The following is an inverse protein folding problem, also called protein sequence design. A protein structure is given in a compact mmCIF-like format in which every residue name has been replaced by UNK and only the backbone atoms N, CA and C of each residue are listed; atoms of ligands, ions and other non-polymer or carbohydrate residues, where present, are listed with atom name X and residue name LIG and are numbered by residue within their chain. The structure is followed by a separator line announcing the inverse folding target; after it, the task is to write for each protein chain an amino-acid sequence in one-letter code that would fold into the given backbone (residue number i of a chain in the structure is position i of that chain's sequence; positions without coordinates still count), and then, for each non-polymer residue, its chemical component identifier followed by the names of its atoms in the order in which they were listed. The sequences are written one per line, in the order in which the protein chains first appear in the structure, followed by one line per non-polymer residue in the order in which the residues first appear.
data_IF_882459022342
#
_entry.id   IF_882459022342
#
_cell.length_a   1.000
_cell.length_b   1.000
_cell.length_c   1.000
_cell.angle_alpha   90.00
_cell.angle_beta   90.00
_cell.angle_gamma   90.00
#
_symmetry.space_group_name_H-M   'P 1'
#
loop_
_entity.id
_entity.type
_entity.pdbx_description
1 polymer ?
#
# COMPACT_ATOMS: atom_id res chain seq x y z
N UNK A 1 -35.03 -34.87 -28.49
CA UNK A 1 -33.80 -33.18 -27.91
C UNK A 1 -33.32 -33.43 -26.50
N UNK A 2 -34.36 -34.32 -25.35
CA UNK A 2 -33.92 -34.90 -24.40
C UNK A 2 -33.05 -35.49 -23.56
N UNK A 3 -32.10 -35.85 -24.32
CA UNK A 3 -31.43 -37.01 -23.58
C UNK A 3 -29.58 -35.96 -23.02
N UNK A 4 -29.45 -35.18 -23.57
CA UNK A 4 -28.46 -34.00 -23.96
C UNK A 4 -28.27 -32.99 -22.21
N UNK A 5 -29.76 -32.93 -21.99
CA UNK A 5 -30.15 -32.18 -20.71
C UNK A 5 -29.60 -33.17 -19.18
N UNK A 6 -29.74 -34.43 -19.70
CA UNK A 6 -29.33 -35.07 -18.51
C UNK A 6 -28.12 -34.94 -17.94
N UNK A 7 -26.83 -34.98 -18.59
CA UNK A 7 -25.38 -35.30 -18.68
C UNK A 7 -25.21 -33.71 -17.45
N UNK A 8 -25.62 -32.72 -18.23
CA UNK A 8 -25.43 -31.22 -17.20
C UNK A 8 -26.13 -31.48 -15.66
N UNK A 9 -27.07 -32.37 -15.73
CA UNK A 9 -27.47 -32.44 -14.46
C UNK A 9 -26.40 -33.49 -13.10
N UNK A 10 -25.90 -33.73 -14.04
CA UNK A 10 -24.69 -35.07 -13.18
C UNK A 10 -23.59 -34.24 -12.73
N UNK A 11 -22.84 -32.74 -13.79
CA UNK A 11 -21.45 -32.20 -13.88
C UNK A 11 -21.48 -30.90 -13.98
N UNK A 12 -22.18 -30.22 -13.75
CA UNK A 12 -22.16 -29.01 -14.24
C UNK A 12 -22.67 -27.88 -13.20
N UNK A 13 -22.99 -28.39 -12.28
CA UNK A 13 -23.22 -26.57 -11.04
C UNK A 13 -22.57 -26.60 -9.90
N UNK A 14 -21.53 -27.06 -10.20
CA UNK A 14 -20.05 -26.52 -8.96
C UNK A 14 -19.85 -25.71 -9.10
N UNK A 15 -20.82 -24.06 -9.71
CA UNK A 15 -20.63 -22.68 -9.48
C UNK A 15 -21.32 -22.71 -7.89
N UNK A 16 -20.96 -23.22 -6.66
CA UNK A 16 -21.32 -22.75 -5.62
C UNK A 16 -22.37 -21.73 -5.38
N UNK A 17 -23.08 -22.09 -5.04
CA UNK A 17 -24.00 -21.32 -3.99
C UNK A 17 -23.49 -21.06 -2.35
N UNK A 18 -22.51 -21.43 -2.45
CA UNK A 18 -20.98 -21.18 -1.15
C UNK A 18 -20.97 -19.26 -0.99
N UNK A 19 -21.31 -18.74 -2.31
CA UNK A 19 -21.88 -17.35 -2.36
C UNK A 19 -22.80 -16.54 -1.32
N UNK A 20 -23.74 -17.72 -0.54
CA UNK A 20 -24.51 -17.11 0.38
C UNK A 20 -24.83 -17.56 1.36
N UNK A 21 -23.85 -18.21 2.42
CA UNK A 21 -23.71 -18.34 3.72
C UNK A 21 -22.28 -18.03 4.29
N UNK A 22 -21.76 -16.89 3.98
CA UNK A 22 -20.23 -16.57 4.80
C UNK A 22 -20.51 -15.17 5.51
N UNK A 23 -21.51 -15.10 6.38
CA UNK A 23 -21.48 -14.01 6.94
C UNK A 23 -20.30 -14.47 8.39
N UNK A 24 -19.35 -13.39 8.05
CA UNK A 24 -18.34 -14.09 9.31
C UNK A 24 -16.84 -15.03 8.64
N UNK A 25 -16.71 -15.60 7.30
CA UNK A 25 -16.49 -16.43 6.86
C UNK A 25 -15.49 -15.55 5.66
N UNK A 26 -14.01 -14.43 6.03
CA UNK A 26 -13.00 -14.23 5.42
C UNK A 26 -12.36 -15.63 4.80
N UNK A 27 -12.84 -16.32 3.68
CA UNK A 27 -11.82 -17.13 3.24
C UNK A 27 -10.33 -16.96 3.79
N UNK A 28 -9.53 -17.55 4.54
CA UNK A 28 -8.43 -17.39 4.36
C UNK A 28 -7.63 -16.96 2.65
N UNK A 29 -7.98 -16.05 2.27
CA UNK A 29 -7.19 -15.64 1.35
C UNK A 29 -5.61 -16.17 1.42
N UNK A 30 -5.14 -17.51 0.84
CA UNK A 30 -4.31 -17.94 0.50
C UNK A 30 -3.50 -16.95 0.19
N UNK A 31 -3.33 -15.84 0.67
CA UNK A 31 -1.81 -14.18 -0.84
C UNK A 31 -1.91 -15.40 -1.50
N UNK A 32 -2.29 -15.41 -2.65
CA UNK A 32 -1.66 -15.44 -3.70
C UNK A 32 -0.32 -15.06 -3.90
N UNK A 33 0.72 -15.87 -3.89
CA UNK A 33 2.29 -15.52 -4.03
C UNK A 33 2.27 -14.04 -4.56
N UNK A 34 2.18 -13.30 -4.08
CA UNK A 34 2.24 -11.70 -4.68
C UNK A 34 3.54 -11.15 -5.18
N UNK A 35 3.90 -12.59 -6.04
CA UNK A 35 5.53 -12.29 -6.07
C UNK A 35 5.61 -10.82 -5.95
N UNK A 36 6.53 -10.41 -4.76
CA UNK A 36 7.13 -8.95 -4.47
C UNK A 36 5.87 -8.15 -4.37
N UNK A 37 5.36 -8.11 -3.44
CA UNK A 37 5.04 -6.51 -3.18
C UNK A 37 5.99 -5.51 -2.52
N UNK A 38 6.87 -5.27 -3.54
CA UNK A 38 7.63 -3.80 -3.70
C UNK A 38 6.56 -2.57 -4.29
N UNK A 39 7.32 -2.01 -2.68
CA UNK A 39 6.75 -1.04 -2.27
C UNK A 39 7.57 0.50 -2.90
N UNK A 40 7.35 1.37 -2.98
CA UNK A 40 8.33 2.64 -2.94
C UNK A 40 8.32 3.18 -1.33
N UNK A 41 9.23 3.67 -0.78
CA UNK A 41 9.30 4.53 0.27
C UNK A 41 9.83 5.61 0.01
N UNK A 42 9.42 6.75 -0.15
CA UNK A 42 9.32 8.10 -0.90
C UNK A 42 9.82 9.14 0.31
N UNK A 43 10.51 10.06 0.46
CA UNK A 43 11.12 11.18 1.89
C UNK A 43 10.17 12.17 1.78
N UNK A 44 9.27 12.30 3.33
CA UNK A 44 8.23 12.88 3.46
C UNK A 44 8.72 14.02 3.60
N UNK A 45 10.10 14.73 3.56
CA UNK A 45 10.63 16.02 3.27
C UNK A 45 10.65 16.57 1.81
N UNK A 46 9.36 15.75 0.95
CA UNK A 46 9.21 16.26 -0.39
C UNK A 46 10.14 16.36 -1.29
N UNK A 47 11.45 16.01 -1.21
CA UNK A 47 12.65 15.77 -1.71
C UNK A 47 12.23 15.38 -3.25
N UNK A 48 11.85 14.40 -3.37
CA UNK A 48 11.51 13.09 -4.45
C UNK A 48 12.48 11.99 -4.30
N UNK A 49 13.31 12.12 -3.12
CA UNK A 49 14.13 10.92 -3.35
C UNK A 49 13.45 9.40 -2.66
N UNK A 50 13.68 8.67 -3.07
CA UNK A 50 12.85 7.09 -3.63
C UNK A 50 14.00 5.98 -3.36
N UNK A 51 13.55 4.97 -2.36
CA UNK A 51 13.81 3.40 -2.16
C UNK A 51 12.88 2.36 -2.12
N UNK A 52 13.54 1.59 -3.72
CA UNK A 52 13.04 -0.06 -3.39
C UNK A 52 12.43 -0.81 -2.35
N UNK A 53 11.42 -0.52 -1.59
CA UNK A 53 11.48 -1.50 -0.43
C UNK A 53 10.71 -2.45 -0.52
N UNK A 54 11.09 -3.95 -0.09
CA UNK A 54 10.50 -5.30 -0.08
C UNK A 54 9.38 -5.47 1.24
N UNK A 55 8.40 -5.20 1.58
CA UNK A 55 7.34 -5.49 2.43
C UNK A 55 8.18 -6.96 3.17
N UNK A 56 7.93 -7.11 4.65
CA UNK A 56 8.15 -8.45 5.55
C UNK A 56 6.91 -8.92 5.21
N UNK A 57 6.69 -10.49 5.73
CA UNK A 57 5.31 -10.85 5.92
C UNK A 57 4.33 -10.50 6.75
N UNK A 58 5.04 -9.95 7.76
CA UNK A 58 4.00 -9.42 8.73
C UNK A 58 3.80 -7.96 8.04
N UNK A 59 4.25 -7.06 7.63
CA UNK A 59 3.74 -5.85 6.25
C UNK A 59 3.28 -6.40 5.64
N UNK A 60 3.30 -7.39 5.08
CA UNK A 60 2.25 -7.83 4.32
C UNK A 60 0.79 -8.33 4.76
N UNK A 61 0.58 -8.91 5.80
CA UNK A 61 -0.46 -9.66 6.36
C UNK A 61 -1.03 -8.13 7.67
N UNK A 62 -0.49 -7.49 7.37
CA UNK A 62 -1.36 -6.10 8.60
C UNK A 62 -2.60 -5.54 8.11
N UNK A 63 -2.96 -6.12 8.77
CA UNK A 63 -5.25 -5.89 8.44
C UNK A 63 -5.48 -4.38 9.62
N UNK A 64 -4.20 -3.51 9.44
CA UNK A 64 -4.16 -1.87 9.74
C UNK A 64 -4.57 -1.21 8.67
N UNK A 65 -4.18 -1.48 7.40
CA UNK A 65 -4.39 -0.68 6.10
C UNK A 65 -3.45 0.65 6.87
N UNK A 66 -2.82 0.70 7.25
CA UNK A 66 -1.76 1.73 7.84
C UNK A 66 -0.59 1.94 6.45
N UNK A 67 0.07 3.05 5.30
CA UNK A 67 0.78 2.75 5.25
C UNK A 67 2.45 2.95 5.91
N UNK A 68 3.39 2.02 5.74
CA UNK A 68 4.89 2.26 5.84
C UNK A 68 4.97 2.96 5.99
N UNK A 69 5.77 3.38 7.31
CA UNK A 69 6.49 5.01 7.86
C UNK A 69 8.04 3.87 7.99
N UNK A 70 9.04 4.70 7.38
CA UNK A 70 10.52 4.02 8.28
C UNK A 70 11.72 5.81 8.12
N UNK A 71 12.34 5.75 9.11
CA UNK A 71 13.14 6.44 8.66
C UNK A 71 14.48 5.77 8.41
N UNK A 72 14.96 6.28 7.62
CA UNK A 72 15.99 6.44 6.73
C UNK A 72 17.26 7.31 6.04
N UNK A 73 18.10 7.28 5.29
CA UNK A 73 18.71 8.02 4.92
C UNK A 73 18.23 9.11 3.56
N UNK A 74 18.46 10.63 3.61
CA UNK A 74 17.91 10.77 2.62
C UNK A 74 19.03 11.34 1.84
N UNK A 75 19.65 10.87 0.83
CA UNK A 75 21.15 11.21 0.31
C UNK A 75 20.85 13.08 -0.35
N UNK A 76 19.80 13.44 -0.59
CA UNK A 76 19.35 14.87 -1.13
C UNK A 76 19.14 15.99 -0.11
N UNK A 77 19.30 15.62 0.92
CA UNK A 77 19.30 16.65 2.32
C UNK A 77 20.43 16.02 3.33
N UNK A 78 21.34 15.11 2.78
CA UNK A 78 21.91 14.72 3.21
C UNK A 78 21.92 14.27 5.15
N UNK A 79 20.69 14.02 5.14
CA UNK A 79 20.19 13.77 7.00
C UNK A 79 19.15 12.45 7.14
N UNK A 80 18.95 12.06 7.88
CA UNK A 80 18.28 11.10 8.11
C UNK A 80 16.36 11.75 8.38
N UNK A 81 15.67 11.00 7.19
CA UNK A 81 14.28 11.43 6.93
C UNK A 81 13.07 10.51 7.35
N UNK A 82 12.18 10.50 7.67
CA UNK A 82 11.21 9.79 7.48
C UNK A 82 10.59 9.80 5.85
N UNK A 83 10.76 8.25 5.58
CA UNK A 83 9.87 7.99 4.45
C UNK A 83 8.97 7.49 4.75
N UNK A 84 7.64 7.56 3.49
CA UNK A 84 6.48 7.10 3.63
C UNK A 84 6.37 6.17 2.62
N UNK A 85 5.52 4.83 2.62
CA UNK A 85 4.73 4.01 1.25
C UNK A 85 4.43 4.73 0.15
N UNK A 86 4.54 4.36 -0.76
CA UNK A 86 4.09 5.14 -1.95
C UNK A 86 3.82 3.95 -3.16
N UNK A 87 2.98 4.20 -4.29
CA UNK A 87 3.42 3.07 -5.33
C UNK A 87 4.77 3.78 -5.99
N UNK A 88 5.04 2.15 -6.59
CA UNK A 88 6.35 2.34 -7.21
C UNK A 88 6.27 2.65 -8.53
N UNK A 89 5.31 3.00 -9.05
CA UNK A 89 4.74 3.59 -10.67
C UNK A 89 4.19 4.64 -10.22
N UNK A 90 4.41 6.08 -10.98
CA UNK A 90 3.61 7.35 -10.54
C UNK A 90 4.60 8.46 -10.75
N UNK A 91 4.53 9.40 -10.61
CA UNK A 91 5.35 10.83 -10.25
C UNK A 91 5.48 10.90 -8.27
N UNK A 92 6.82 11.11 -8.34
CA UNK A 92 7.23 10.84 -6.78
C UNK A 92 6.61 12.63 -6.33
N UNK A 93 6.78 13.40 -6.95
CA UNK A 93 6.97 14.33 -6.77
C UNK A 93 5.49 15.36 -7.36
N UNK A 94 4.18 15.45 -6.73
CA UNK A 94 3.18 15.98 -7.75
C UNK A 94 2.79 17.61 -6.49
N UNK A 95 1.79 18.16 -6.81
CA UNK A 95 1.43 19.04 -6.10
C UNK A 95 0.89 19.39 -4.92
N UNK A 96 -0.07 17.90 -4.71
CA UNK A 96 -0.43 17.68 -3.35
C UNK A 96 0.67 17.64 -2.41
N UNK A 97 2.20 17.08 -2.81
CA UNK A 97 3.02 17.12 -1.69
C UNK A 97 3.72 18.54 -1.55
N UNK A 98 3.26 20.12 -2.24
CA UNK A 98 3.48 21.10 -1.75
C UNK A 98 2.96 21.42 0.03
N UNK A 99 3.82 21.53 0.56
CA UNK A 99 3.50 22.10 2.04
C UNK A 99 2.79 23.32 2.41
N UNK A 100 2.00 23.54 2.96
CA UNK A 100 1.26 24.74 3.38
C UNK A 100 2.52 26.11 3.66
N UNK A 101 2.55 26.95 3.65
CA UNK A 101 3.12 27.95 4.21
C UNK A 101 3.16 28.48 5.81
N UNK A 102 4.04 27.79 6.41
CA UNK A 102 4.47 27.71 8.16
C UNK A 102 4.99 28.97 8.42
N UNK A 103 4.93 29.88 9.22
CA UNK A 103 5.65 31.10 10.19
C UNK A 103 6.52 30.09 11.03
N UNK A 104 7.87 30.59 11.13
CA UNK A 104 8.98 29.79 12.02
C UNK A 104 9.07 31.10 13.06
N UNK A 105 9.03 30.68 14.44
CA UNK A 105 9.24 31.57 15.32
C UNK A 105 10.96 31.99 15.50
N UNK A 106 11.60 31.64 14.62
CA UNK A 106 13.42 31.97 14.61
C UNK A 106 13.26 33.41 14.29
N UNK A 107 13.74 34.40 14.36
CA UNK A 107 14.10 35.51 14.10
C UNK A 107 13.48 36.88 15.01
N UNK A 108 12.06 36.60 15.98
CA UNK A 108 11.19 37.50 16.68
C UNK A 108 12.06 37.83 17.60
N UNK A 109 13.34 37.30 18.46
CA UNK A 109 14.04 37.98 19.20
C UNK A 109 14.97 39.01 19.14
N UNK A 110 15.43 39.35 17.57
CA UNK A 110 16.40 40.39 17.79
C UNK A 110 16.19 41.79 17.43
N UNK A 111 14.86 42.27 18.32
CA UNK A 111 14.38 43.32 18.87
C UNK A 111 14.65 43.70 20.09
N UNK A 112 15.32 44.22 20.54
CA UNK A 112 15.65 44.92 22.01
C UNK A 112 16.52 45.64 21.98
#
# INVERSE_FOLDING_TARGET
MLRVSVTLLGHGQYKTRLKKRMVGFIPKVIPRKIRNNMVALRSEANTGHMEGYIKTEAERLDATGRRLQKVMWDPVLQRYTLMKETKVRGPFLTKSHIARKVNFPIGAHHRV
#
